data_IF_701282883719
#
_entry.id   IF_701282883719
#
_cell.length_a   1.000
_cell.length_b   1.000
_cell.length_c   1.000
_cell.angle_alpha   90.00
_cell.angle_beta   90.00
_cell.angle_gamma   90.00
#
_symmetry.space_group_name_H-M   'P 1'
#
loop_
_entity.id
_entity.type
_entity.pdbx_description
1 polymer ?
#
# COMPACT_ATOMS: atom_id res chain seq x y z
N UNK A 1 -20.45 41.99 34.10
CA UNK A 1 -19.39 42.23 34.14
C UNK A 1 -18.46 42.11 32.30
N UNK A 2 -18.54 43.50 31.75
CA UNK A 2 -18.08 43.03 30.57
C UNK A 2 -16.77 42.91 30.39
N UNK A 3 -16.02 42.31 30.37
CA UNK A 3 -14.68 42.08 30.20
C UNK A 3 -14.39 42.30 28.43
N UNK A 4 -14.06 43.11 28.63
CA UNK A 4 -12.89 43.52 26.94
C UNK A 4 -12.12 42.67 26.79
N UNK A 5 -11.82 41.81 26.19
CA UNK A 5 -10.56 41.28 25.64
C UNK A 5 -9.91 42.01 24.56
N UNK A 6 -8.50 42.86 25.16
CA UNK A 6 -7.93 43.64 24.48
C UNK A 6 -7.32 42.65 24.05
N UNK A 7 -7.46 42.98 22.40
CA UNK A 7 -6.06 42.22 21.67
C UNK A 7 -4.97 43.14 21.67
N UNK A 8 -4.31 43.05 21.50
CA UNK A 8 -2.77 43.12 21.49
C UNK A 8 -2.42 43.42 20.24
N UNK A 9 -2.22 44.57 19.73
CA UNK A 9 -2.12 45.02 18.33
C UNK A 9 -0.79 44.48 17.90
N UNK A 10 0.17 43.72 18.25
CA UNK A 10 1.12 43.29 17.90
C UNK A 10 1.50 42.23 18.18
N UNK A 11 0.44 41.33 17.81
CA UNK A 11 0.74 39.50 17.48
C UNK A 11 0.45 39.60 16.51
N UNK A 12 1.29 39.03 15.47
CA UNK A 12 1.33 38.56 14.45
C UNK A 12 -0.16 37.39 14.07
N UNK A 13 -0.82 36.96 13.18
CA UNK A 13 -1.73 35.70 13.31
C UNK A 13 -0.99 34.39 13.36
N UNK A 14 -1.62 33.34 13.88
CA UNK A 14 -0.83 32.24 13.93
C UNK A 14 -0.77 31.57 12.73
N UNK A 15 0.40 31.31 12.14
CA UNK A 15 1.07 30.65 11.04
C UNK A 15 1.28 29.34 11.29
N UNK A 16 1.16 28.41 10.04
CA UNK A 16 1.70 26.83 9.71
C UNK A 16 2.81 26.69 8.99
N UNK A 17 3.49 26.26 9.37
CA UNK A 17 4.84 25.81 8.52
C UNK A 17 4.80 24.35 8.27
N UNK A 18 5.16 24.08 7.61
CA UNK A 18 5.57 23.13 6.85
C UNK A 18 6.47 22.54 5.42
N UNK A 19 7.43 21.58 6.21
CA UNK A 19 8.66 21.64 5.54
C UNK A 19 8.97 19.78 5.18
N UNK A 20 8.72 19.96 4.03
CA UNK A 20 8.95 20.71 2.35
C UNK A 20 7.82 21.20 2.61
N UNK A 21 7.83 22.93 2.15
CA UNK A 21 6.60 23.73 2.11
C UNK A 21 6.11 23.53 0.39
N UNK A 22 7.11 22.84 -0.39
CA UNK A 22 6.20 22.97 -1.72
C UNK A 22 5.55 21.75 -2.24
N UNK A 23 5.02 21.24 -1.32
CA UNK A 23 4.53 19.48 -1.36
C UNK A 23 5.67 18.63 -1.27
N UNK A 24 5.33 17.18 -1.34
CA UNK A 24 6.16 16.39 -0.81
C UNK A 24 5.35 15.20 -1.58
N UNK A 25 6.17 14.27 -1.83
CA UNK A 25 5.51 12.86 -2.05
C UNK A 25 4.61 12.33 -0.95
N UNK A 26 3.63 11.39 -1.70
CA UNK A 26 2.45 10.70 -0.67
C UNK A 26 3.30 9.96 0.17
N UNK A 27 4.25 9.40 0.14
CA UNK A 27 5.29 7.95 0.92
C UNK A 27 6.63 9.33 1.73
N UNK A 28 6.61 10.41 1.88
CA UNK A 28 7.52 11.38 2.48
C UNK A 28 6.76 11.61 4.02
N UNK A 29 7.55 11.50 4.63
CA UNK A 29 6.97 12.29 6.01
C UNK A 29 7.25 14.06 5.68
N UNK A 30 6.36 14.82 6.20
CA UNK A 30 6.07 16.08 6.67
C UNK A 30 6.24 16.67 7.49
N UNK A 31 6.91 17.93 7.56
CA UNK A 31 7.41 18.37 9.44
C UNK A 31 6.24 19.38 9.22
N UNK A 32 5.51 19.33 10.72
CA UNK A 32 4.24 20.51 10.99
C UNK A 32 4.76 20.94 12.31
N UNK A 33 4.57 22.61 11.74
CA UNK A 33 4.65 23.66 12.86
C UNK A 33 3.33 24.41 12.61
N UNK A 34 3.48 25.24 14.31
CA UNK A 34 2.96 26.52 14.31
C UNK A 34 3.37 27.16 14.82
N UNK A 35 3.60 28.60 14.47
CA UNK A 35 3.84 29.74 15.64
C UNK A 35 2.79 30.94 15.58
N UNK A 36 2.88 31.68 16.50
CA UNK A 36 1.97 32.69 17.06
C UNK A 36 1.23 32.47 17.46
N UNK A 37 0.57 31.77 18.51
CA UNK A 37 -0.17 31.05 18.91
C UNK A 37 0.21 31.91 20.73
N UNK A 38 -0.56 31.90 21.34
CA UNK A 38 -0.33 32.09 22.96
C UNK A 38 0.00 31.14 23.63
N UNK A 39 0.89 31.36 24.22
CA UNK A 39 1.47 30.63 25.07
C UNK A 39 0.75 29.80 26.23
N UNK A 40 1.29 28.42 25.53
CA UNK A 40 0.26 27.40 26.72
C UNK A 40 -1.62 26.99 25.79
N UNK A 41 -1.58 27.92 25.07
CA UNK A 41 -3.12 27.71 23.81
C UNK A 41 -2.96 26.68 23.74
N UNK A 42 -4.72 26.04 23.93
CA UNK A 42 -4.69 24.82 23.84
C UNK A 42 -5.36 24.84 22.20
N UNK A 43 -5.12 24.07 21.31
CA UNK A 43 -5.67 24.23 19.71
C UNK A 43 -6.01 22.82 19.25
N UNK A 44 -6.89 22.87 18.19
CA UNK A 44 -6.97 21.60 17.66
C UNK A 44 -6.04 21.89 16.15
N UNK A 45 -5.43 20.64 15.87
CA UNK A 45 -5.14 20.75 14.28
C UNK A 45 -6.28 19.44 13.82
N UNK A 46 -6.91 19.89 12.30
CA UNK A 46 -7.71 19.27 11.77
C UNK A 46 -7.21 19.17 10.25
N UNK A 47 -7.19 17.92 9.64
CA UNK A 47 -6.62 17.71 8.41
C UNK A 47 -8.32 17.31 7.24
N UNK A 48 -7.98 17.75 6.29
CA UNK A 48 -9.20 17.46 5.53
C UNK A 48 -9.02 17.07 4.15
N UNK A 49 -8.83 16.03 3.40
CA UNK A 49 -9.19 15.87 2.03
C UNK A 49 -10.08 15.43 1.40
N UNK A 50 -10.41 15.52 -0.14
CA UNK A 50 -11.34 15.29 -0.99
C UNK A 50 -10.44 14.27 -2.06
N UNK A 51 -10.77 13.14 -2.21
CA UNK A 51 -10.65 12.29 -3.31
C UNK A 51 -11.04 12.59 -4.47
N UNK A 52 -10.76 11.71 -5.55
CA UNK A 52 -11.41 12.38 -7.06
C UNK A 52 -12.49 11.92 -7.44
N UNK A 53 -13.29 11.50 -6.47
CA UNK A 53 -14.74 11.23 -6.02
C UNK A 53 -15.29 11.89 -5.38
N UNK A 54 -15.01 13.01 -4.69
CA UNK A 54 -15.49 14.11 -4.01
C UNK A 54 -15.82 13.74 -2.60
N UNK A 55 -15.21 12.52 -1.95
CA UNK A 55 -15.31 11.74 -1.24
C UNK A 55 -14.70 12.43 0.09
N UNK A 56 -15.19 12.85 1.00
CA UNK A 56 -14.06 13.57 2.00
C UNK A 56 -13.61 12.47 3.05
N UNK A 57 -12.13 13.28 3.64
CA UNK A 57 -11.27 12.60 4.63
C UNK A 57 -11.27 12.96 5.64
N UNK A 58 -10.75 13.00 7.03
CA UNK A 58 -10.50 13.78 7.97
C UNK A 58 -9.68 12.88 9.16
N UNK A 59 -8.82 14.08 9.69
CA UNK A 59 -8.46 13.56 11.08
C UNK A 59 -8.20 14.44 12.12
N UNK A 60 -8.16 14.56 13.29
CA UNK A 60 -8.21 15.85 14.20
C UNK A 60 -7.45 15.14 15.25
N UNK A 61 -6.40 15.98 15.83
CA UNK A 61 -5.90 15.81 16.99
C UNK A 61 -6.04 17.01 18.04
N UNK A 62 -6.08 17.23 19.50
CA UNK A 62 -5.58 18.33 20.06
C UNK A 62 -4.59 18.25 20.70
N UNK A 63 -4.24 19.93 20.90
CA UNK A 63 -2.60 19.83 21.36
C UNK A 63 -2.49 21.08 22.28
N UNK A 64 -1.69 21.18 23.15
CA UNK A 64 -1.18 22.80 23.72
C UNK A 64 0.38 23.27 23.13
N UNK A 65 0.36 24.64 22.57
CA UNK A 65 1.44 25.20 22.28
C UNK A 65 2.22 25.29 23.42
N UNK A 66 3.49 25.44 23.62
CA UNK A 66 4.27 25.63 24.49
C UNK A 66 4.39 27.05 25.12
N UNK A 67 5.31 27.42 26.04
CA UNK A 67 5.66 28.59 26.47
C UNK A 67 5.60 29.62 25.44
N UNK A 68 6.43 29.08 24.40
CA UNK A 68 6.67 30.53 23.48
C UNK A 68 5.50 30.92 22.41
N UNK A 69 4.46 29.94 22.78
CA UNK A 69 3.23 29.99 21.57
C UNK A 69 3.64 29.52 20.19
N UNK A 70 4.60 28.22 20.60
CA UNK A 70 4.71 27.51 19.20
C UNK A 70 4.19 25.85 19.50
N UNK A 71 4.04 25.22 18.51
CA UNK A 71 3.25 24.02 18.42
C UNK A 71 4.70 23.08 17.03
N UNK A 72 5.10 22.11 17.62
CA UNK A 72 5.95 20.96 16.64
C UNK A 72 5.40 19.60 16.53
N UNK A 73 5.07 19.30 15.37
CA UNK A 73 4.10 18.14 15.82
C UNK A 73 5.19 16.90 15.74
N UNK A 74 6.20 17.27 15.87
CA UNK A 74 7.86 16.19 16.43
C UNK A 74 7.94 16.29 17.59
N UNK A 75 7.81 17.16 18.45
CA UNK A 75 8.04 17.43 19.72
C UNK A 75 6.70 16.96 20.42
N UNK A 76 5.66 17.82 20.55
CA UNK A 76 4.34 17.61 21.00
C UNK A 76 3.67 17.02 20.73
N UNK A 77 3.29 15.80 21.64
CA UNK A 77 2.47 14.89 21.65
C UNK A 77 0.70 15.30 21.48
N UNK A 78 0.10 14.53 21.13
CA UNK A 78 -1.43 14.56 20.58
C UNK A 78 -2.53 14.19 21.90
N UNK A 79 -2.70 15.13 22.39
CA UNK A 79 -3.64 15.01 23.72
C UNK A 79 -5.25 13.73 23.90
N UNK A 80 -5.24 13.96 22.26
CA UNK A 80 -6.34 12.74 21.96
C UNK A 80 -7.30 13.33 20.65
N UNK A 81 -8.15 12.49 20.09
CA UNK A 81 -9.08 13.04 18.72
C UNK A 81 -8.91 11.72 17.96
N UNK A 82 -8.14 11.71 16.88
CA UNK A 82 -8.34 10.36 16.17
C UNK A 82 -6.95 9.46 16.48
N UNK A 83 -6.18 10.45 17.20
CA UNK A 83 -4.87 9.72 17.75
C UNK A 83 -4.37 10.73 18.71
N UNK A 84 -3.41 10.11 19.56
CA UNK A 84 -3.09 10.50 21.16
C UNK A 84 -1.20 10.01 20.28
N UNK A 85 -0.76 11.08 21.52
CA UNK A 85 0.96 10.51 21.53
C UNK A 85 1.85 11.18 20.07
N UNK A 86 3.16 10.97 20.43
CA UNK A 86 4.01 11.51 19.01
C UNK A 86 3.97 11.02 18.42
N UNK A 87 3.10 11.46 17.39
CA UNK A 87 2.87 10.83 16.13
C UNK A 87 2.55 11.88 15.12
N UNK A 88 3.93 12.52 14.50
CA UNK A 88 3.95 13.84 13.44
C UNK A 88 2.81 13.98 12.27
N UNK A 89 2.76 12.20 11.87
CA UNK A 89 2.18 12.12 10.74
C UNK A 89 0.84 11.61 11.23
N UNK A 90 0.58 11.54 12.40
CA UNK A 90 -0.76 11.42 12.83
C UNK A 90 -2.23 11.83 11.85
N UNK A 91 -2.33 13.25 11.68
CA UNK A 91 -3.24 13.64 10.64
C UNK A 91 -2.96 13.29 9.56
N UNK A 92 -2.40 12.64 8.74
CA UNK A 92 -2.47 11.70 7.35
C UNK A 92 -2.65 10.24 7.77
N UNK A 93 -2.39 9.76 8.40
CA UNK A 93 -2.17 8.20 8.51
C UNK A 93 -3.74 7.82 9.35
N UNK A 94 -3.86 9.23 10.24
CA UNK A 94 -5.71 8.91 11.32
C UNK A 94 -6.62 9.24 10.10
N UNK A 95 -6.43 9.82 9.21
CA UNK A 95 -7.78 9.69 7.95
C UNK A 95 -8.77 8.89 8.45
N UNK A 96 -9.96 9.47 8.82
CA UNK A 96 -11.24 8.46 7.89
C UNK A 96 -11.89 9.17 7.44
N UNK A 97 -12.79 7.98 6.08
CA UNK A 97 -14.04 8.62 5.49
C UNK A 97 -15.36 9.08 6.11
N UNK A 98 -15.78 10.53 5.76
CA UNK A 98 -17.24 11.00 6.36
C UNK A 98 -18.19 9.70 6.07
N UNK A 99 -18.19 8.82 4.63
CA UNK A 99 -18.71 7.90 4.17
C UNK A 99 -18.52 6.78 4.80
N UNK A 100 -19.49 5.95 5.95
CA UNK A 100 -19.33 4.19 5.62
C UNK A 100 -18.37 3.67 4.72
N UNK A 101 -17.67 2.71 4.42
CA UNK A 101 -17.09 1.57 3.87
C UNK A 101 -16.41 2.41 2.60
N UNK A 102 -15.91 3.34 2.64
CA UNK A 102 -15.21 3.76 1.28
C UNK A 102 -13.82 3.89 1.79
N UNK A 103 -13.04 3.59 0.65
CA UNK A 103 -11.65 3.50 1.05
C UNK A 103 -11.18 4.72 -0.23
N UNK A 104 -10.20 5.04 0.04
CA UNK A 104 -9.10 6.08 -0.21
C UNK A 104 -8.33 5.36 -1.30
N UNK A 105 -8.44 6.09 -3.01
CA UNK A 105 -7.66 5.13 -3.93
C UNK A 105 -7.54 6.01 -4.84
N UNK A 106 -5.97 6.45 -5.25
CA UNK A 106 -5.57 7.30 -5.97
C UNK A 106 -5.10 6.41 -7.43
N UNK A 107 -6.22 7.31 -8.32
CA UNK A 107 -6.17 6.77 -9.72
C UNK A 107 -5.38 7.18 -10.70
N UNK A 108 -5.81 8.61 -10.64
CA UNK A 108 -4.71 9.40 -11.40
C UNK A 108 -3.30 10.24 -10.80
N UNK A 109 -2.53 9.31 -10.83
CA UNK A 109 -1.14 10.19 -10.15
C UNK A 109 -0.22 11.41 -11.16
N UNK A 110 -1.28 11.44 -11.70
CA UNK A 110 -0.58 13.08 -12.15
C UNK A 110 -0.77 13.97 -11.41
N UNK A 111 -2.12 14.30 -10.50
CA UNK A 111 -2.32 14.85 -10.23
C UNK A 111 -2.11 14.77 -8.00
N UNK A 112 -2.02 15.89 -7.83
CA UNK A 112 -1.48 15.61 -6.01
C UNK A 112 -3.21 15.04 -5.28
N UNK A 113 -2.96 14.51 -4.18
CA UNK A 113 -3.79 14.97 -2.90
C UNK A 113 -3.40 16.23 -2.44
N UNK A 114 -4.51 16.78 -2.25
CA UNK A 114 -4.76 17.93 -1.33
C UNK A 114 -5.03 17.88 -0.29
N UNK A 115 -4.28 18.06 0.46
CA UNK A 115 -4.31 18.02 2.36
C UNK A 115 -4.79 19.39 2.68
N UNK A 116 -5.90 19.98 2.92
CA UNK A 116 -6.17 21.21 3.85
C UNK A 116 -5.64 20.92 5.46
N UNK A 117 -4.83 22.07 5.84
CA UNK A 117 -4.53 21.44 7.43
C UNK A 117 -5.08 22.75 8.36
N UNK A 118 -6.10 22.58 8.92
CA UNK A 118 -6.44 24.27 9.98
C UNK A 118 -6.18 23.86 11.54
N UNK A 119 -5.92 25.12 11.88
CA UNK A 119 -5.65 25.07 13.40
C UNK A 119 -6.57 26.04 14.01
N UNK A 120 -7.33 25.37 14.73
CA UNK A 120 -8.78 25.66 15.60
C UNK A 120 -8.29 25.88 16.84
N UNK A 121 -8.76 26.89 17.57
CA UNK A 121 -8.76 27.59 18.55
C UNK A 121 -9.18 26.56 19.80
N UNK A 122 -8.72 26.01 20.61
CA UNK A 122 -9.67 25.11 21.79
C UNK A 122 -9.68 23.87 21.48
N UNK A 123 -10.38 22.73 22.30
CA UNK A 123 -10.66 21.61 22.69
C UNK A 123 -11.94 21.35 22.40
N UNK A 124 -12.55 22.08 21.74
CA UNK A 124 -14.47 21.59 21.80
C UNK A 124 -14.76 21.16 20.30
N UNK A 125 -15.50 20.11 20.95
CA UNK A 125 -15.80 19.14 19.59
C UNK A 125 -16.30 19.17 18.78
N UNK A 126 -16.61 21.14 18.45
CA UNK A 126 -17.54 21.25 17.06
C UNK A 126 -15.72 21.91 16.52
N UNK A 127 -14.72 21.68 17.07
CA UNK A 127 -13.62 23.04 16.57
C UNK A 127 -14.28 24.69 17.03
N UNK A 128 -13.22 25.23 17.76
CA UNK A 128 -13.46 26.58 17.92
C UNK A 128 -13.00 27.74 16.56
N UNK A 129 -13.03 28.84 16.95
CA UNK A 129 -12.34 29.80 15.83
C UNK A 129 -11.18 29.32 15.12
N UNK A 130 -11.04 29.08 13.70
CA UNK A 130 -9.76 28.83 12.92
C UNK A 130 -8.74 30.07 13.20
N UNK A 131 -7.63 29.77 13.29
CA UNK A 131 -6.96 30.58 13.82
C UNK A 131 -5.91 30.32 12.50
N UNK A 132 -5.90 29.45 11.64
CA UNK A 132 -4.91 29.39 10.51
C UNK A 132 -5.17 28.36 9.72
N UNK A 133 -5.18 28.72 8.27
CA UNK A 133 -4.48 27.15 7.74
C UNK A 133 -3.71 27.51 6.70
N UNK A 134 -3.63 26.12 5.93
CA UNK A 134 -2.17 25.71 5.04
C UNK A 134 -2.80 24.58 4.15
N UNK A 135 -2.20 24.69 2.87
CA UNK A 135 -2.63 23.31 1.81
C UNK A 135 -1.40 22.90 1.38
N UNK A 136 -1.56 21.83 2.18
CA UNK A 136 -0.08 20.67 1.61
C UNK A 136 -0.59 19.63 0.19
N UNK A 137 0.58 19.81 -0.85
CA UNK A 137 0.15 18.80 -2.05
C UNK A 137 0.79 17.61 -1.41
N UNK A 138 0.67 16.70 -1.53
CA UNK A 138 0.96 15.29 -1.70
C UNK A 138 1.20 14.37 -3.05
N UNK A 139 2.16 14.34 -3.48
CA UNK A 139 2.14 14.43 -4.80
C UNK A 139 2.54 12.50 -5.33
N UNK A 140 2.27 11.85 -6.77
CA UNK A 140 2.11 10.56 -6.67
C UNK A 140 3.25 10.49 -7.68
N UNK A 141 4.37 10.90 -8.17
CA UNK A 141 5.15 11.36 -9.23
C UNK A 141 6.36 11.99 -8.87
N UNK A 142 7.41 11.08 -8.21
CA UNK A 142 8.67 11.73 -8.38
C UNK A 142 9.10 12.85 -8.90
N UNK A 143 10.11 14.04 -8.83
CA UNK A 143 10.38 15.00 -10.24
C UNK A 143 11.12 14.15 -11.02
N UNK A 144 10.59 13.82 -12.49
CA UNK A 144 11.34 14.00 -13.83
C UNK A 144 10.96 12.14 -13.52
N UNK A 145 10.35 11.49 -12.78
CA UNK A 145 9.68 10.25 -13.13
C UNK A 145 9.02 10.57 -14.34
N UNK A 146 9.14 9.76 -15.79
CA UNK A 146 8.19 9.29 -16.84
C UNK A 146 6.96 8.34 -16.23
N UNK A 147 5.56 8.75 -17.31
CA UNK A 147 4.90 7.60 -17.00
C UNK A 147 4.50 7.38 -18.41
N UNK A 148 4.48 6.51 -19.19
CA UNK A 148 4.55 5.93 -20.04
C UNK A 148 3.48 4.26 -20.30
N UNK A 149 2.43 4.72 -20.59
CA UNK A 149 1.10 3.99 -21.12
C UNK A 149 1.58 2.67 -21.94
N UNK A 150 1.34 1.89 -21.76
CA UNK A 150 1.75 0.48 -22.18
C UNK A 150 0.87 -0.21 -23.27
N UNK A 151 0.82 -0.25 -24.41
CA UNK A 151 -0.51 -1.19 -25.38
C UNK A 151 0.06 -1.84 -26.60
N UNK A 152 1.52 -2.87 -25.76
CA UNK A 152 2.21 -3.97 -26.84
C UNK A 152 1.21 -5.53 -26.39
N UNK A 153 0.99 -5.45 -28.03
CA UNK A 153 0.88 -6.92 -28.13
C UNK A 153 -0.99 -6.92 -27.37
N UNK A 154 -1.14 -8.38 -25.87
CA UNK A 154 -1.94 -7.86 -25.53
C UNK A 154 -1.72 -7.58 -24.25
N UNK A 155 -0.65 -6.92 -23.90
CA UNK A 155 -0.42 -6.26 -22.25
C UNK A 155 -0.80 -4.95 -22.18
N UNK A 156 -1.67 -4.86 -21.17
CA UNK A 156 -2.12 -3.56 -20.65
C UNK A 156 -1.58 -2.82 -19.32
N UNK A 157 -0.86 -2.00 -19.32
CA UNK A 157 0.00 -1.39 -18.20
C UNK A 157 0.62 -0.17 -18.11
N UNK A 158 0.90 0.05 -17.53
CA UNK A 158 1.69 1.64 -17.50
C UNK A 158 3.00 1.58 -16.54
N UNK A 159 4.34 1.85 -17.50
CA UNK A 159 5.79 1.75 -17.36
C UNK A 159 6.40 3.41 -16.53
N UNK A 160 6.37 3.65 -15.51
CA UNK A 160 7.46 4.33 -14.36
C UNK A 160 8.63 3.93 -14.79
N UNK A 161 9.30 5.00 -15.26
CA UNK A 161 10.81 5.49 -15.20
C UNK A 161 11.64 6.27 -14.98
N UNK A 162 12.17 6.36 -13.77
CA UNK A 162 12.67 6.81 -12.89
C UNK A 162 13.76 8.50 -13.74
N UNK A 163 13.66 9.63 -12.98
CA UNK A 163 14.79 10.21 -14.08
C UNK A 163 16.14 9.74 -13.87
N UNK A 164 16.94 10.10 -15.27
CA UNK A 164 18.20 9.55 -15.59
C UNK A 164 18.11 9.19 -16.83
N UNK A 165 19.31 8.48 -17.49
CA UNK A 165 19.45 7.97 -18.85
C UNK A 165 19.52 6.39 -18.70
N UNK A 166 19.42 5.45 -17.18
CA UNK A 166 19.55 4.56 -17.13
C UNK A 166 20.51 3.38 -17.22
N UNK A 167 20.18 2.64 -17.76
CA UNK A 167 19.20 1.45 -17.43
C UNK A 167 18.94 1.03 -15.65
N UNK A 168 17.75 0.98 -15.24
CA UNK A 168 17.34 0.68 -14.37
C UNK A 168 16.78 -0.82 -13.98
N UNK A 169 16.51 -1.41 -12.73
CA UNK A 169 16.14 -2.51 -12.26
C UNK A 169 14.57 -2.51 -12.78
N UNK A 170 14.03 -3.28 -13.34
CA UNK A 170 12.95 -3.66 -13.84
C UNK A 170 11.90 -4.43 -12.87
N UNK A 171 10.55 -3.69 -12.41
CA UNK A 171 9.80 -4.79 -11.43
C UNK A 171 8.46 -4.31 -12.11
N UNK A 172 7.42 -5.72 -12.03
CA UNK A 172 6.05 -5.44 -12.72
C UNK A 172 5.48 -5.82 -11.29
N UNK A 173 4.46 -4.59 -11.27
CA UNK A 173 3.47 -3.71 -10.04
C UNK A 173 2.35 -4.60 -9.93
N UNK A 174 1.48 -5.80 -9.08
CA UNK A 174 0.56 -6.23 -9.55
C UNK A 174 -0.78 -6.16 -8.42
N UNK A 175 -1.55 -5.36 -8.12
CA UNK A 175 -2.62 -5.87 -7.42
C UNK A 175 -3.65 -6.85 -7.30
N UNK A 176 -4.76 -6.91 -6.42
CA UNK A 176 -5.77 -7.71 -5.97
C UNK A 176 -7.12 -7.29 -6.77
N UNK A 177 -7.88 -8.36 -6.60
CA UNK A 177 -8.70 -8.23 -7.54
C UNK A 177 -10.05 -6.85 -8.06
N UNK A 178 -10.52 -6.75 -8.63
CA UNK A 178 -11.14 -5.21 -8.55
C UNK A 178 -10.41 -4.02 -8.73
N UNK A 179 -8.83 -3.77 -9.43
CA UNK A 179 -8.35 -2.93 -8.96
C UNK A 179 -8.55 -1.76 -10.58
N UNK A 180 -8.96 -2.44 -11.77
CA UNK A 180 -8.56 -2.21 -12.73
C UNK A 180 -7.10 -2.39 -12.72
N UNK A 181 -6.53 -1.01 -13.69
CA UNK A 181 -5.26 -0.80 -13.18
C UNK A 181 -5.17 0.42 -12.25
N UNK A 182 -4.26 0.10 -11.01
CA UNK A 182 -4.40 1.21 -10.15
C UNK A 182 -2.33 1.21 -9.79
N UNK A 183 -2.27 2.58 -10.18
CA UNK A 183 -0.42 3.47 -10.56
C UNK A 183 0.19 3.53 -9.68
N UNK A 184 -0.47 4.17 -8.35
CA UNK A 184 0.14 4.90 -7.24
C UNK A 184 1.53 4.19 -6.63
N UNK A 185 1.37 3.25 -6.71
CA UNK A 185 2.33 2.42 -6.02
C UNK A 185 3.29 2.25 -7.01
N UNK A 186 3.41 1.87 -8.12
CA UNK A 186 4.63 1.73 -9.17
C UNK A 186 4.75 2.90 -9.21
N UNK A 187 4.28 4.59 -9.67
CA UNK A 187 4.39 5.59 -9.54
C UNK A 187 5.84 6.17 -8.44
N UNK A 188 5.54 6.07 -7.49
CA UNK A 188 5.97 6.41 -5.70
C UNK A 188 7.48 5.34 -5.93
N UNK A 189 7.70 4.07 -6.08
CA UNK A 189 8.60 3.33 -6.44
C UNK A 189 9.17 3.47 -7.59
N UNK A 190 8.79 4.42 -8.41
CA UNK A 190 9.97 4.65 -9.70
C UNK A 190 10.60 5.91 -8.98
N UNK A 191 10.10 6.55 -8.17
CA UNK A 191 10.89 7.64 -7.37
C UNK A 191 12.09 7.02 -6.62
N UNK A 192 12.20 5.64 -6.48
CA UNK A 192 13.36 4.81 -5.86
C UNK A 192 14.11 4.35 -6.26
N UNK A 193 14.09 4.15 -7.95
CA UNK A 193 15.34 4.16 -9.12
C UNK A 193 14.75 2.87 -9.63
N UNK A 194 13.92 2.20 -9.70
CA UNK A 194 12.73 1.67 -10.23
C UNK A 194 12.23 1.77 -11.44
N UNK A 195 12.87 0.97 -12.64
CA UNK A 195 11.53 1.29 -13.60
C UNK A 195 10.70 0.12 -13.60
N UNK A 196 9.30 0.79 -12.93
CA UNK A 196 7.95 -0.25 -12.60
C UNK A 196 6.96 0.34 -13.65
N UNK A 197 6.33 -1.36 -13.74
CA UNK A 197 5.48 -0.98 -14.61
C UNK A 197 3.97 -1.74 -13.73
N UNK A 198 3.07 -1.12 -13.68
CA UNK A 198 1.34 -1.56 -13.46
C UNK A 198 1.01 -1.86 -14.19
N UNK A 199 0.92 -3.65 -14.11
CA UNK A 199 0.26 -4.53 -14.95
C UNK A 199 -1.20 -4.57 -14.51
N UNK A 200 -2.19 -4.49 -15.59
CA UNK A 200 -3.41 -4.71 -15.29
C UNK A 200 -3.72 -6.44 -15.69
N UNK A 201 -4.32 -7.15 -15.65
CA UNK A 201 -4.95 -8.55 -15.91
C UNK A 201 -6.08 -9.07 -16.41
N UNK A 202 -7.37 -7.50 -16.05
CA UNK A 202 -8.74 -7.71 -15.50
C UNK A 202 -9.27 -6.65 -15.91
N UNK A 203 -10.79 -6.49 -16.38
CA UNK A 203 -11.78 -5.20 -16.46
C UNK A 203 -11.38 -3.83 -16.53
N UNK A 204 -9.78 -4.21 -17.44
CA UNK A 204 -9.48 -2.69 -18.05
C UNK A 204 -8.95 -2.83 -19.22
N UNK A 205 -9.29 -1.66 -19.83
CA UNK A 205 -9.61 -1.45 -21.38
C UNK A 205 -10.05 -2.63 -21.88
N UNK A 206 -9.31 -3.43 -23.23
CA UNK A 206 -9.92 -4.61 -23.73
C UNK A 206 -9.14 -5.84 -23.21
N UNK A 207 -9.26 -5.56 -21.98
CA UNK A 207 -8.73 -7.22 -21.15
C UNK A 207 -10.21 -7.70 -20.90
N UNK A 208 -10.52 -9.28 -20.50
CA UNK A 208 -11.45 -9.77 -20.25
C UNK A 208 -11.76 -8.67 -18.97
N UNK A 209 -13.13 -9.31 -18.65
CA UNK A 209 -14.10 -8.69 -17.68
C UNK A 209 -14.19 -9.36 -16.88
N UNK A 210 -14.22 -10.74 -16.86
CA UNK A 210 -14.46 -11.66 -15.71
C UNK A 210 -12.61 -12.43 -15.73
N UNK A 211 -12.54 -13.23 -14.55
CA UNK A 211 -11.12 -14.33 -14.23
C UNK A 211 -11.27 -15.33 -14.34
N UNK A 212 -12.22 -15.62 -15.14
CA UNK A 212 -13.03 -17.55 -15.21
C UNK A 212 -11.42 -18.22 -15.03
N UNK A 213 -10.77 -17.79 -16.39
CA UNK A 213 -9.68 -18.13 -16.58
C UNK A 213 -8.58 -17.13 -16.40
N UNK A 214 -7.23 -17.52 -16.30
CA UNK A 214 -6.32 -16.35 -16.12
C UNK A 214 -5.11 -17.27 -16.78
N UNK A 215 -4.49 -16.80 -17.93
CA UNK A 215 -3.10 -17.36 -19.08
C UNK A 215 -2.13 -16.49 -18.78
N UNK A 216 -0.98 -17.72 -18.31
CA UNK A 216 0.43 -17.04 -17.36
C UNK A 216 0.91 -16.71 -18.63
N UNK A 217 0.54 -17.01 -19.46
CA UNK A 217 1.49 -16.04 -21.04
C UNK A 217 1.52 -15.04 -21.12
N UNK A 218 0.00 -14.38 -20.94
CA UNK A 218 -0.32 -12.90 -20.71
C UNK A 218 0.80 -12.06 -20.00
N UNK A 219 1.35 -12.73 -18.64
CA UNK A 219 2.07 -12.09 -17.55
C UNK A 219 3.79 -12.48 -18.35
N UNK A 220 4.06 -13.66 -19.22
CA UNK A 220 5.23 -14.19 -19.99
C UNK A 220 5.60 -12.86 -20.39
N UNK A 221 4.21 -12.66 -21.76
CA UNK A 221 4.75 -11.59 -22.60
C UNK A 221 5.33 -10.21 -21.87
N UNK A 222 4.62 -9.86 -20.28
CA UNK A 222 4.15 -8.86 -20.32
C UNK A 222 6.19 -8.63 -19.53
N UNK A 223 6.83 -9.81 -19.01
CA UNK A 223 8.15 -9.79 -18.56
C UNK A 223 8.62 -9.79 -19.79
N UNK A 224 8.66 -10.30 -20.97
CA UNK A 224 9.08 -10.35 -21.89
C UNK A 224 9.80 -8.86 -22.59
N UNK A 225 7.90 -7.99 -22.72
CA UNK A 225 8.39 -6.74 -23.09
C UNK A 225 9.46 -5.80 -22.01
N UNK A 226 8.72 -5.86 -20.53
CA UNK A 226 9.66 -5.55 -19.93
C UNK A 226 11.08 -5.39 -19.65
N UNK A 227 11.87 -6.69 -19.74
CA UNK A 227 13.06 -7.29 -20.19
C UNK A 227 13.50 -6.36 -21.53
N UNK A 228 12.94 -6.48 -22.69
CA UNK A 228 13.03 -5.83 -23.98
C UNK A 228 13.39 -4.20 -23.92
N UNK A 229 12.69 -3.98 -23.08
CA UNK A 229 12.83 -2.23 -23.10
C UNK A 229 14.22 -1.64 -22.69
N UNK A 230 14.91 -0.64 -23.32
CA UNK A 230 15.98 -0.34 -23.27
C UNK A 230 16.92 0.64 -22.38
N UNK A 231 15.51 0.88 -21.06
CA UNK A 231 15.79 1.34 -20.23
C UNK A 231 15.70 0.67 -18.87
N UNK A 232 15.68 -0.74 -19.06
CA UNK A 232 15.90 -1.87 -18.07
C UNK A 232 16.98 -2.67 -18.03
N UNK A 233 17.88 -3.10 -16.49
CA UNK A 233 18.06 -3.71 -16.81
C UNK A 233 18.30 -5.05 -16.18
N UNK A 234 19.45 -5.59 -16.34
CA UNK A 234 19.34 -7.13 -15.89
C UNK A 234 18.71 -8.34 -16.90
N UNK A 235 18.95 -9.65 -16.04
CA UNK A 235 18.39 -10.49 -17.31
C UNK A 235 17.31 -11.22 -16.24
N UNK A 236 16.78 -10.30 -15.50
CA UNK A 236 15.35 -10.82 -15.11
C UNK A 236 14.83 -9.48 -14.06
N UNK A 237 13.44 -9.67 -13.86
CA UNK A 237 12.42 -9.27 -13.27
C UNK A 237 12.73 -8.62 -11.75
N UNK A 238 11.94 -7.78 -11.32
CA UNK A 238 11.37 -7.62 -10.16
C UNK A 238 10.15 -8.48 -9.95
N UNK A 239 9.26 -8.90 -8.86
CA UNK A 239 7.22 -8.61 -9.24
C UNK A 239 7.04 -7.90 -7.58
N UNK A 240 6.48 -7.41 -7.57
CA UNK A 240 5.46 -7.04 -6.53
C UNK A 240 3.99 -6.99 -6.52
N UNK A 241 3.59 -7.74 -6.09
CA UNK A 241 2.26 -7.96 -5.59
C UNK A 241 1.74 -8.13 -4.28
N UNK A 242 0.21 -7.59 -4.30
CA UNK A 242 -0.66 -7.68 -3.05
C UNK A 242 -1.75 -8.65 -3.29
N UNK A 243 -2.36 -9.15 -2.79
CA UNK A 243 -3.19 -10.04 -2.40
C UNK A 243 -3.52 -10.68 -3.82
N UNK A 244 -4.72 -11.01 -4.55
CA UNK A 244 -4.56 -11.60 -5.83
C UNK A 244 -2.85 -11.56 -6.57
N UNK A 245 -2.71 -10.43 -6.27
CA UNK A 245 -1.01 -10.25 -7.51
C UNK A 245 -0.33 -10.59 -6.50
N UNK A 246 -0.26 -10.69 -5.51
CA UNK A 246 0.96 -11.41 -4.83
C UNK A 246 0.81 -13.61 -5.27
N UNK A 247 -0.57 -13.70 -5.08
CA UNK A 247 -0.94 -14.99 -5.50
C UNK A 247 0.08 -15.22 -6.61
N UNK A 248 -0.85 -14.18 -7.72
CA UNK A 248 0.02 -14.28 -9.00
C UNK A 248 1.44 -13.95 -9.35
N UNK A 249 2.39 -13.72 -8.23
CA UNK A 249 3.76 -13.15 -8.08
C UNK A 249 4.32 -14.79 -7.87
N UNK A 250 3.48 -15.38 -6.76
CA UNK A 250 4.01 -16.93 -6.41
C UNK A 250 3.99 -17.33 -8.23
N UNK A 251 2.78 -17.12 -8.51
CA UNK A 251 2.38 -17.74 -10.00
C UNK A 251 3.61 -18.08 -10.85
N UNK A 252 4.07 -16.56 -11.48
CA UNK A 252 4.83 -16.01 -12.11
C UNK A 252 6.25 -16.78 -11.94
N UNK A 253 6.68 -16.43 -10.76
CA UNK A 253 7.88 -17.21 -10.42
C UNK A 253 7.86 -18.64 -10.14
N UNK A 254 6.77 -19.52 -10.40
CA UNK A 254 6.82 -20.65 -10.56
C UNK A 254 6.75 -21.43 -11.57
N UNK A 255 6.35 -20.47 -12.54
CA UNK A 255 5.92 -21.06 -13.92
C UNK A 255 6.76 -20.53 -14.99
N UNK A 256 7.17 -18.96 -14.90
CA UNK A 256 7.68 -18.32 -15.82
C UNK A 256 9.36 -18.09 -15.78
N UNK A 257 10.02 -18.15 -16.42
CA UNK A 257 11.15 -17.38 -16.47
C UNK A 257 11.91 -16.00 -16.13
N UNK A 258 13.02 -15.55 -16.09
CA UNK A 258 13.48 -14.69 -15.40
C UNK A 258 12.63 -13.95 -14.39
N UNK A 259 12.18 -14.05 -13.86
CA UNK A 259 11.67 -13.68 -11.87
C UNK A 259 12.87 -13.65 -11.38
N UNK A 260 13.79 -13.05 -11.08
CA UNK A 260 14.73 -13.01 -9.95
C UNK A 260 14.48 -12.41 -8.52
N UNK A 261 13.76 -11.97 -8.51
CA UNK A 261 13.10 -11.70 -7.13
C UNK A 261 11.69 -11.25 -6.75
N UNK A 262 10.73 -11.62 -5.62
CA UNK A 262 9.35 -11.48 -5.61
C UNK A 262 8.98 -10.50 -4.26
N UNK A 263 8.19 -9.33 -4.35
CA UNK A 263 7.59 -9.16 -2.54
C UNK A 263 6.63 -9.28 -2.91
N UNK A 264 6.03 -10.56 -2.05
CA UNK A 264 4.11 -10.38 -1.84
C UNK A 264 4.04 -10.48 -0.58
N UNK A 265 2.97 -9.17 -1.01
CA UNK A 265 2.14 -9.21 0.31
C UNK A 265 0.56 -9.22 0.20
N UNK A 266 0.79 -10.19 1.56
CA UNK A 266 -0.76 -11.34 1.86
C UNK A 266 -1.37 -11.75 0.97
N UNK A 267 -0.07 -12.31 -0.33
CA UNK A 267 -0.28 -13.16 -0.91
C UNK A 267 -0.81 -14.38 -0.38
N UNK A 268 -2.02 -15.61 -1.42
CA UNK A 268 -1.88 -17.06 -1.33
C UNK A 268 -0.86 -17.50 -2.24
N UNK A 269 -0.76 -19.02 -1.74
CA UNK A 269 0.38 -20.21 -2.50
C UNK A 269 -0.81 -21.12 -2.92
N UNK A 270 -2.39 -20.77 -2.96
CA UNK A 270 -3.47 -21.15 -3.17
C UNK A 270 -4.09 -20.52 -4.38
N UNK A 271 -4.78 -21.01 -5.51
CA UNK A 271 -5.05 -20.06 -6.89
C UNK A 271 -6.04 -19.73 -6.31
N UNK A 272 -7.02 -18.89 -6.44
CA UNK A 272 -8.23 -18.21 -6.14
C UNK A 272 -9.38 -17.58 -6.83
N UNK A 273 -10.52 -17.65 -6.91
CA UNK A 273 -11.08 -17.04 -7.76
C UNK A 273 -11.89 -17.29 -9.06
N UNK A 274 -10.59 -18.27 -10.00
CA UNK A 274 -10.63 -18.85 -11.28
C UNK A 274 -9.62 -19.73 -11.73
N UNK A 275 -9.17 -20.21 -12.96
CA UNK A 275 -8.32 -21.35 -12.92
C UNK A 275 -7.22 -20.47 -13.44
N UNK A 276 -6.07 -20.57 -12.99
CA UNK A 276 -4.82 -20.15 -13.56
C UNK A 276 -3.96 -21.61 -14.63
N UNK A 277 -4.34 -21.02 -15.93
CA UNK A 277 -3.62 -21.66 -16.95
C UNK A 277 -2.15 -21.39 -17.20
N UNK A 278 -1.23 -22.09 -17.51
CA UNK A 278 0.18 -21.96 -18.60
C UNK A 278 0.34 -22.93 -18.79
N UNK A 279 0.61 -22.91 -20.82
CA UNK A 279 0.83 -23.89 -21.66
C UNK A 279 -0.70 -25.18 -21.09
N UNK A 280 -0.06 -26.47 -21.00
CA UNK A 280 -0.98 -27.67 -20.96
C UNK A 280 -1.32 -28.18 -19.16
N UNK A 281 -0.78 -27.20 -18.32
CA UNK A 281 -0.50 -27.15 -16.75
C UNK A 281 -1.96 -26.29 -16.72
N UNK A 282 -2.52 -26.83 -15.48
CA UNK A 282 -3.59 -26.28 -14.70
C UNK A 282 -4.07 -26.06 -13.46
N UNK A 283 -3.93 -25.20 -13.26
CA UNK A 283 -3.87 -25.00 -11.31
C UNK A 283 -5.52 -24.16 -10.89
N UNK A 284 -6.16 -24.81 -10.20
CA UNK A 284 -8.19 -25.27 -10.25
C UNK A 284 -7.81 -24.00 -9.36
N UNK A 285 -9.04 -23.22 -9.17
CA UNK A 285 -9.50 -22.47 -8.20
C UNK A 285 -9.47 -23.26 -6.60
N UNK A 286 -9.06 -23.21 -5.60
CA UNK A 286 -9.50 -23.53 -3.88
C UNK A 286 -10.72 -23.06 -4.31
N UNK A 287 -11.75 -24.68 -3.55
CA UNK A 287 -12.91 -24.38 -2.70
C UNK A 287 -13.54 -22.85 -1.92
N UNK A 288 -14.52 -22.78 -2.35
CA UNK A 288 -15.01 -21.93 -1.09
C UNK A 288 -16.15 -22.32 -0.53
N UNK A 289 -16.40 -22.24 0.98
CA UNK A 289 -17.56 -22.67 1.98
C UNK A 289 -18.30 -21.50 2.32
N UNK A 290 -19.32 -20.78 1.59
CA UNK A 290 -19.68 -19.28 2.44
C UNK A 290 -20.46 -19.63 3.94
N UNK A 291 -20.71 -21.43 4.85
CA UNK A 291 -21.13 -21.29 6.10
C UNK A 291 -19.69 -20.61 6.71
N UNK A 292 -18.97 -20.93 6.27
CA UNK A 292 -17.94 -20.05 7.16
C UNK A 292 -17.48 -18.97 7.28
N UNK A 293 -18.09 -17.92 6.92
CA UNK A 293 -18.27 -16.71 6.98
C UNK A 293 -19.25 -16.23 8.17
N UNK A 294 -18.54 -15.33 8.78
CA UNK A 294 -18.40 -15.30 10.59
C UNK A 294 -19.43 -13.58 10.35
N UNK A 295 -19.98 -13.56 11.06
CA UNK A 295 -20.37 -11.88 11.48
C UNK A 295 -19.86 -11.12 12.72
N UNK A 296 -19.06 -10.29 12.38
CA UNK A 296 -18.94 -9.34 13.45
C UNK A 296 -19.98 -8.83 14.38
N UNK A 297 -19.59 -8.44 16.15
CA UNK A 297 -20.47 -7.58 16.52
C UNK A 297 -21.65 -6.41 15.92
N UNK A 298 -20.90 -5.77 15.00
CA UNK A 298 -21.49 -4.24 14.46
C UNK A 298 -21.89 -4.89 13.10
N UNK A 299 -22.43 -6.05 12.77
CA UNK A 299 -23.18 -7.05 11.21
C UNK A 299 -22.28 -7.03 10.43
N UNK A 300 -21.04 -6.74 10.40
CA UNK A 300 -19.89 -6.99 9.25
C UNK A 300 -19.92 -8.25 8.99
N UNK A 301 -19.28 -8.51 7.80
CA UNK A 301 -18.55 -10.14 7.10
C UNK A 301 -17.48 -10.07 7.79
N UNK A 302 -17.15 -11.25 8.03
CA UNK A 302 -15.57 -11.54 8.04
C UNK A 302 -15.43 -13.02 7.48
N UNK A 303 -14.62 -13.11 6.17
CA UNK A 303 -14.32 -13.99 5.31
C UNK A 303 -13.26 -14.59 5.38
N UNK A 304 -12.35 -14.17 6.47
CA UNK A 304 -10.99 -15.13 6.66
C UNK A 304 -11.28 -16.78 6.68
N UNK A 305 -12.28 -17.66 6.87
CA UNK A 305 -12.24 -18.59 6.95
C UNK A 305 -12.79 -19.00 5.55
N UNK A 306 -13.31 -18.27 4.90
CA UNK A 306 -14.02 -18.76 3.49
C UNK A 306 -13.52 -19.86 2.82
N UNK A 307 -12.56 -19.74 2.57
CA UNK A 307 -11.46 -20.67 1.63
C UNK A 307 -11.32 -21.84 2.12
N UNK A 308 -11.43 -23.30 1.05
CA UNK A 308 -10.84 -24.48 1.53
C UNK A 308 -9.04 -24.58 1.97
N UNK A 309 -8.94 -25.22 3.33
CA UNK A 309 -7.53 -25.75 2.72
C UNK A 309 -6.56 -26.37 1.79
N UNK A 310 -5.87 -25.79 1.24
CA UNK A 310 -5.09 -26.09 0.13
C UNK A 310 -4.37 -27.39 -0.16
N UNK A 311 -4.35 -27.92 1.56
CA UNK A 311 -3.40 -28.94 2.18
C UNK A 311 -4.30 -30.05 2.32
N UNK A 312 -5.90 -29.98 1.73
CA UNK A 312 -6.05 -31.36 2.22
C UNK A 312 -7.36 -31.61 0.85
N UNK A 313 -7.50 -33.05 0.32
CA UNK A 313 -8.49 -33.48 -0.53
C UNK A 313 -7.97 -32.90 -1.77
N UNK A 314 -9.39 -32.48 -2.35
CA UNK A 314 -8.99 -32.01 -4.04
C UNK A 314 -8.78 -30.95 -4.05
N UNK A 315 -8.70 -29.88 -3.35
CA UNK A 315 -8.00 -28.72 -3.19
C UNK A 315 -6.13 -28.39 -2.75
N UNK A 316 -5.87 -29.59 -2.54
CA UNK A 316 -4.21 -29.38 -2.90
C UNK A 316 -3.96 -29.09 -4.36
N UNK A 317 -5.27 -29.44 -5.15
CA UNK A 317 -4.82 -29.02 -7.18
C UNK A 317 -4.54 -27.95 -7.15
N UNK A 318 -5.46 -26.79 -6.15
CA UNK A 318 -4.65 -25.58 -6.01
C UNK A 318 -3.70 -25.06 -5.69
N UNK A 319 -2.94 -25.62 -5.22
CA UNK A 319 -1.59 -25.06 -4.42
C UNK A 319 -0.38 -24.78 -5.82
N UNK A 320 -0.13 -23.40 -5.77
CA UNK A 320 0.78 -23.03 -6.65
C UNK A 320 2.06 -24.05 -6.60
N UNK A 321 3.03 -24.63 -7.42
CA UNK A 321 4.36 -25.55 -7.20
C UNK A 321 5.73 -24.20 -7.49
N UNK A 322 5.54 -23.61 -5.68
CA UNK A 322 6.98 -22.62 -5.18
C UNK A 322 7.96 -23.27 -5.40
N UNK A 323 7.64 -24.55 -4.97
CA UNK A 323 9.44 -25.36 -4.98
C UNK A 323 9.61 -25.34 -6.67
N UNK A 324 9.32 -25.42 -7.73
CA UNK A 324 9.83 -24.95 -9.43
C UNK A 324 10.70 -23.46 -9.09
N UNK A 325 10.49 -22.55 -8.54
CA UNK A 325 10.77 -21.28 -8.36
C UNK A 325 12.73 -21.58 -8.63
N UNK A 326 13.49 -20.66 -8.78
CA UNK A 326 14.73 -20.45 -8.34
C UNK A 326 14.76 -18.60 -8.07
N UNK A 327 13.80 -17.63 -7.69
CA UNK A 327 13.52 -16.67 -7.19
C UNK A 327 13.60 -16.21 -5.92
N UNK A 328 14.69 -15.13 -5.69
CA UNK A 328 14.58 -14.90 -4.23
C UNK A 328 13.07 -14.27 -3.43
N UNK A 329 12.25 -14.26 -2.53
CA UNK A 329 11.13 -14.28 -2.14
C UNK A 329 11.47 -13.24 -0.50
N UNK A 330 10.63 -12.30 -0.36
CA UNK A 330 10.12 -11.88 0.65
C UNK A 330 8.66 -11.81 0.56
N UNK A 331 8.16 -12.19 1.84
CA UNK A 331 7.06 -11.73 2.06
C UNK A 331 6.30 -11.00 3.69
N UNK A 332 5.85 -10.23 3.17
CA UNK A 332 4.87 -9.10 4.07
C UNK A 332 3.82 -9.64 4.40
N UNK A 333 3.14 -9.57 5.55
CA UNK A 333 2.20 -10.47 6.16
C UNK A 333 1.62 -9.32 7.30
N UNK A 334 0.46 -9.02 6.99
CA UNK A 334 -0.29 -8.44 8.05
C UNK A 334 -1.06 -9.53 8.74
N UNK A 335 -0.90 -9.46 10.63
CA UNK A 335 -1.19 -10.90 11.21
C UNK A 335 -2.70 -10.96 11.38
N UNK A 336 -3.25 -9.86 11.20
CA UNK A 336 -4.90 -9.42 11.31
C UNK A 336 -5.41 -9.08 10.33
N UNK A 337 -5.43 -9.73 9.07
CA UNK A 337 -5.15 -10.26 7.70
C UNK A 337 -6.76 -11.17 7.85
N UNK A 338 -8.16 -10.06 7.40
CA UNK A 338 -9.47 -10.39 7.89
C UNK A 338 -10.31 -11.27 6.43
N UNK A 339 -9.35 -10.79 5.03
CA UNK A 339 -9.56 -11.46 3.75
C UNK A 339 -8.93 -13.01 3.85
N UNK A 340 -8.05 -13.24 4.11
CA UNK A 340 -7.95 -14.83 4.10
C UNK A 340 -6.39 -15.02 5.20
N UNK A 341 -6.06 -16.12 5.25
CA UNK A 341 -4.72 -16.39 6.13
C UNK A 341 -4.07 -15.76 5.55
N UNK A 342 -3.18 -14.88 5.59
CA UNK A 342 -1.81 -14.26 4.58
C UNK A 342 -0.80 -14.90 5.32
N UNK A 343 -0.72 -15.09 7.20
CA UNK A 343 0.20 -15.61 7.50
C UNK A 343 0.61 -17.29 7.11
N UNK A 344 -0.83 -17.57 6.78
CA UNK A 344 -0.73 -19.11 7.43
C UNK A 344 -0.12 -19.54 5.87
N UNK A 345 -0.16 -18.77 4.52
CA UNK A 345 0.35 -19.26 3.33
C UNK A 345 1.45 -19.09 2.63
N UNK A 346 2.14 -17.89 3.90
CA UNK A 346 3.66 -17.49 3.63
C UNK A 346 4.38 -18.54 4.58
N UNK A 347 4.17 -19.15 5.65
CA UNK A 347 4.35 -20.36 6.49
C UNK A 347 4.67 -21.61 5.86
N UNK A 348 3.59 -21.90 4.69
CA UNK A 348 3.81 -23.26 4.45
C UNK A 348 4.48 -22.80 2.61
N UNK A 349 4.32 -21.58 1.96
CA UNK A 349 5.27 -21.43 0.71
C UNK A 349 6.71 -21.79 1.69
N UNK A 350 7.53 -21.06 2.60
CA UNK A 350 8.11 -21.15 3.30
C UNK A 350 8.76 -22.63 3.63
N UNK A 351 7.44 -23.54 3.78
CA UNK A 351 7.62 -24.85 4.33
C UNK A 351 8.04 -25.68 3.06
N UNK A 352 7.29 -25.66 2.18
CA UNK A 352 7.40 -26.05 0.60
C UNK A 352 8.60 -25.70 0.17
N UNK A 353 8.75 -24.47 0.11
CA UNK A 353 10.47 -24.39 -0.39
C UNK A 353 11.77 -25.11 -0.04
N UNK A 354 11.99 -24.83 1.48
CA UNK A 354 12.63 -25.47 2.13
C UNK A 354 12.81 -27.19 2.00
N UNK A 355 12.01 -27.93 2.14
CA UNK A 355 11.34 -29.09 1.84
C UNK A 355 11.96 -29.59 0.30
N UNK A 356 12.12 -28.76 -0.57
CA UNK A 356 12.49 -29.14 -2.01
C UNK A 356 14.24 -28.54 -2.21
N UNK A 357 14.63 -27.92 -0.96
CA UNK A 357 16.02 -27.32 -0.80
C UNK A 357 16.58 -25.62 -0.81
N UNK A 358 15.43 -25.28 -1.69
CA UNK A 358 15.47 -23.83 -1.98
C UNK A 358 15.87 -23.12 -0.70
N UNK A 359 16.05 -21.99 -1.24
CA UNK A 359 16.56 -20.57 0.02
C UNK A 359 14.99 -20.54 1.16
N UNK A 360 15.36 -20.44 2.21
CA UNK A 360 14.47 -20.27 3.29
C UNK A 360 13.81 -18.31 2.93
N UNK A 361 12.92 -18.52 2.81
CA UNK A 361 12.22 -17.26 1.67
C UNK A 361 12.35 -15.83 3.17
N UNK A 362 12.59 -14.58 3.52
CA UNK A 362 12.21 -14.04 4.77
C UNK A 362 10.53 -13.43 4.98
N UNK A 363 10.80 -13.70 5.99
CA UNK A 363 8.99 -13.58 6.62
C UNK A 363 8.62 -12.20 7.26
N UNK A 364 8.40 -11.16 7.31
CA UNK A 364 8.08 -10.00 8.16
C UNK A 364 6.82 -10.21 8.44
N UNK A 365 6.08 -10.35 9.47
CA UNK A 365 4.73 -10.32 9.80
C UNK A 365 4.59 -9.04 10.67
N UNK A 366 3.60 -8.59 10.56
CA UNK A 366 2.87 -7.31 11.13
C UNK A 366 2.27 -7.55 12.27
N UNK A 367 2.56 -7.37 13.50
CA UNK A 367 0.84 -7.17 13.94
C UNK A 367 -0.12 -5.81 14.36
N UNK A 368 -1.12 -6.15 14.37
CA UNK A 368 -2.23 -5.73 14.21
C UNK A 368 -2.41 -4.90 12.85
N UNK A 369 -2.07 -5.16 11.47
CA UNK A 369 -2.16 -5.02 10.24
C UNK A 369 -2.52 -5.95 9.32
N UNK A 370 -3.82 -5.10 8.89
CA UNK A 370 -5.14 -5.99 7.76
C UNK A 370 -4.06 -6.39 6.49
N UNK A 371 -5.07 -6.81 5.75
CA UNK A 371 -5.10 -7.01 4.27
C UNK A 371 -4.65 -5.99 3.23
N UNK A 372 -4.85 -4.70 3.54
CA UNK A 372 -4.17 -3.60 2.23
C UNK A 372 -3.12 -3.02 2.70
N UNK A 373 -1.61 -3.46 3.06
CA UNK A 373 -0.52 -2.85 3.15
C UNK A 373 -0.64 -1.96 1.92
N UNK A 374 -0.67 -0.63 1.94
CA UNK A 374 -0.80 0.52 1.10
C UNK A 374 0.85 1.40 1.39
N UNK A 375 1.26 2.10 0.25
CA UNK A 375 2.41 2.38 0.47
C UNK A 375 1.99 3.81 2.53
N UNK A 376 3.08 4.24 2.23
CA UNK A 376 3.13 4.78 3.73
C UNK A 376 2.31 6.08 3.69
N UNK A 377 1.73 6.01 5.21
CA UNK A 377 0.63 7.02 4.99
C UNK A 377 -0.69 7.31 4.48
N UNK A 378 -0.93 6.06 3.53
CA UNK A 378 -2.71 6.04 3.12
C UNK A 378 -3.55 5.66 4.39
N UNK A 379 -4.36 5.73 4.31
CA UNK A 379 -5.40 5.91 5.73
C UNK A 379 -5.87 4.29 5.91
N UNK A 380 -5.67 3.61 6.90
CA UNK A 380 -6.29 2.25 7.02
C UNK A 380 -7.96 1.78 6.42
N UNK A 381 -8.32 1.51 5.20
CA UNK A 381 -9.57 1.23 5.17
C UNK A 381 -10.35 -0.33 5.85
N UNK A 382 -10.61 0.01 7.30
CA UNK A 382 -11.29 -0.90 7.98
C UNK A 382 -12.34 -2.01 7.53
N UNK A 383 -12.95 -1.22 6.47
CA UNK A 383 -14.52 -2.90 5.93
C UNK A 383 -14.75 -1.89 4.59
N UNK A 384 -14.75 -2.68 3.63
CA UNK A 384 -15.87 -1.77 2.44
C UNK A 384 -16.56 -3.01 1.66
N UNK A 385 -17.23 -2.71 0.91
CA UNK A 385 -17.49 -3.83 -0.30
C UNK A 385 -17.35 -4.63 -0.43
N UNK A 386 -17.43 -5.52 -0.74
CA UNK A 386 -16.92 -7.24 -1.29
C UNK A 386 -18.24 -7.83 -1.97
N UNK A 387 -17.65 -7.70 -3.69
CA UNK A 387 -18.69 -8.42 -4.69
C UNK A 387 -18.83 -9.61 -4.45
N UNK A 388 -17.74 -10.51 -4.22
CA UNK A 388 -18.32 -12.32 -4.13
C UNK A 388 -18.86 -12.88 -2.80
N UNK A 389 -18.95 -11.77 -1.56
CA UNK A 389 -20.04 -11.81 -0.67
C UNK A 389 -21.34 -11.43 -0.47
N UNK A 390 -20.89 -10.45 -1.47
CA UNK A 390 -22.02 -9.12 -1.12
C UNK A 390 -22.14 -8.65 0.20
N UNK A 391 -22.16 -7.00 0.02
CA UNK A 391 -21.76 -6.27 1.32
C UNK A 391 -20.74 -6.01 1.85
N UNK A 392 -20.20 -5.33 2.75
CA UNK A 392 -19.57 -5.19 3.56
C UNK A 392 -18.36 -5.87 4.11
N UNK A 393 -17.37 -6.04 4.35
CA UNK A 393 -16.15 -6.97 5.00
C UNK A 393 -15.13 -6.47 5.40
N UNK A 394 -14.96 -7.13 7.02
CA UNK A 394 -13.62 -6.21 7.70
C UNK A 394 -12.55 -6.55 6.78
N UNK A 395 -11.55 -5.60 6.75
CA UNK A 395 -9.98 -6.19 6.58
C UNK A 395 -8.75 -6.49 6.92
N UNK A 396 -9.58 -5.98 8.58
CA UNK A 396 -8.71 -6.18 9.17
C UNK A 396 -7.89 -4.92 9.44
N UNK A 397 -7.09 -4.87 10.90
CA UNK A 397 -5.89 -3.33 11.16
C UNK A 397 -6.53 -2.57 12.46
N UNK A 398 -5.38 -2.29 12.81
CA UNK A 398 -5.42 -1.04 13.89
C UNK A 398 -4.77 -0.11 13.25
N UNK A 399 -5.40 1.03 13.43
CA UNK A 399 -4.27 2.35 12.27
C UNK A 399 -3.40 2.56 12.64
N UNK A 400 -2.43 3.24 14.05
CA UNK A 400 -1.31 3.21 14.22
C UNK A 400 -0.81 2.07 13.98
N UNK A 401 -1.03 0.72 14.09
CA UNK A 401 0.04 -0.06 13.88
C UNK A 401 0.38 -0.84 12.64
N UNK A 402 -1.26 -0.90 11.75
CA UNK A 402 -1.20 -1.01 10.33
C UNK A 402 -0.43 0.79 9.63
N UNK A 403 0.13 1.78 10.03
CA UNK A 403 0.30 2.90 9.33
C UNK A 403 1.71 2.32 9.47
N UNK A 404 1.86 2.47 10.95
CA UNK A 404 3.76 1.82 11.23
C UNK A 404 4.33 0.50 9.91
N UNK A 405 3.33 -0.17 10.13
CA UNK A 405 3.62 -1.37 8.98
C UNK A 405 3.93 -1.13 7.70
N UNK A 406 3.22 0.03 7.44
CA UNK A 406 2.76 0.48 5.62
C UNK A 406 4.30 0.83 5.65
N UNK A 407 4.59 2.00 6.80
CA UNK A 407 6.02 2.33 6.42
C UNK A 407 6.98 1.48 6.67
N UNK A 408 6.99 0.28 7.39
CA UNK A 408 8.48 -0.38 7.53
C UNK A 408 8.50 -1.39 6.23
N UNK A 409 6.86 -2.02 5.47
CA UNK A 409 6.98 -2.33 4.53
C UNK A 409 7.76 -1.59 3.52
N UNK A 410 7.48 -0.28 3.10
CA UNK A 410 8.09 0.06 2.14
C UNK A 410 9.64 0.07 1.90
N UNK A 411 10.21 0.54 3.18
CA UNK A 411 11.78 0.02 3.11
C UNK A 411 12.21 -0.93 3.14
N UNK A 412 11.50 -2.22 3.58
CA UNK A 412 11.73 -3.54 3.40
C UNK A 412 11.50 -3.83 2.04
N UNK A 413 10.76 -3.75 1.02
CA UNK A 413 10.55 -3.61 -0.24
C UNK A 413 11.74 -2.94 -0.94
N UNK A 414 11.64 -1.76 -0.45
CA UNK A 414 13.19 -1.24 -1.61
C UNK A 414 14.33 -2.02 -1.38
N UNK A 415 14.62 -2.34 0.03
CA UNK A 415 16.03 -2.81 0.58
C UNK A 415 16.06 -4.26 -0.39
N UNK A 416 15.27 -4.90 -0.44
CA UNK A 416 15.37 -6.20 -0.73
C UNK A 416 14.97 -5.86 -2.25
N UNK A 417 14.50 -5.28 -2.79
CA UNK A 417 14.65 -4.83 -4.55
C UNK A 417 16.01 -4.79 -4.84
N UNK A 418 16.34 -3.68 -4.32
CA UNK A 418 18.35 -3.34 -4.63
C UNK A 418 18.92 -4.11 -4.43
N UNK A 419 18.80 -4.95 -3.07
CA UNK A 419 19.89 -5.83 -3.21
C UNK A 419 19.79 -7.02 -4.14
N UNK A 420 19.31 -7.24 -4.48
CA UNK A 420 18.44 -8.57 -5.73
C UNK A 420 18.59 -8.45 -6.93
N UNK A 421 18.13 -6.76 -7.48
CA UNK A 421 18.33 -6.35 -8.60
C UNK A 421 19.01 -5.52 -9.24
N UNK A 422 19.87 -5.02 -8.43
CA UNK A 422 20.86 -4.39 -8.33
C UNK A 422 22.32 -4.39 -9.51
N UNK A 423 22.10 -6.12 -9.46
CA UNK A 423 23.43 -6.77 -10.62
C UNK A 423 24.35 -7.24 -10.24
N UNK A 424 24.80 -6.21 -8.49
CA UNK A 424 26.10 -6.84 -7.80
C UNK A 424 25.58 -7.98 -7.44
N UNK A 425 26.37 -8.68 -8.24
CA UNK A 425 26.45 -10.34 -7.51
C UNK A 425 27.22 -10.65 -6.36
N UNK A 426 26.39 -10.61 -5.42
CA UNK A 426 27.14 -11.57 -3.97
C UNK A 426 28.28 -12.75 -4.42
N UNK A 427 29.43 -12.01 -4.60
CA UNK A 427 30.52 -12.57 -4.63
C UNK A 427 30.43 -13.62 -3.61
N UNK A 428 29.77 -15.12 -3.72
CA UNK A 428 29.75 -16.09 -2.70
C UNK A 428 31.49 -16.29 -2.75
N UNK A 429 32.41 -16.76 -1.90
CA UNK A 429 33.51 -16.81 -1.72
C UNK A 429 33.44 -18.34 -1.47
N UNK A 430 34.26 -18.79 -2.71
CA UNK A 430 34.29 -20.19 -2.94
C UNK A 430 35.25 -20.41 -1.62
N UNK A 431 34.61 -21.26 -0.62
CA UNK A 431 35.52 -21.92 0.39
C UNK A 431 36.09 -22.99 -0.70
N UNK A 432 37.65 -23.32 -0.33
CA UNK A 432 38.06 -24.57 -0.24
C UNK A 432 37.65 -25.72 0.37
#
# INVERSE_FOLDING_TARGET
>A
MHAFTTQNPNRMAPTVILEPAGGCLCDQPVHIAVRGLAPEQPVTLRSVLRDEKGALFRAHARYRADSHGELDLARTPALGGSFSGLEPMGLLWAMEPDRPFWRLIKRDVQTPFVVELEVLDGHEPDGGQRLARAVHERHFMAPGVRRVPVREGRVRATLFLPPGTGPFPGIIDLFGIGSGLLEYRASLLAGKGFAVMALAYNNYEDLPKDMDIIHLEYFEEAVTYLLSHPQVTGSGVGVLGISKGGELGFAMASFLKNITAAVIINGSISNIGGNLQYKDETVPSVGINTKRVKRTKDGLKDIVDLLNNPLEGPDQKSLIPVERSDTAFLFLVGQDDHNWKSEFYAREASKRLQAHGKEKPQIICYPETGHHIEPPYFPLCKASLNSLVGGPVIWGGEPRAHAMAQVDAWQQLQTFFHNHLDGKKKTIPAKL
#
